data_IF_365935561847
#
_entry.id   IF_365935561847
#
_cell.length_a   1.000
_cell.length_b   1.000
_cell.length_c   1.000
_cell.angle_alpha   90.00
_cell.angle_beta   90.00
_cell.angle_gamma   90.00
#
_symmetry.space_group_name_H-M   'P 1'
#
loop_
_entity.id
_entity.type
_entity.pdbx_description
1 polymer ?
#
# COMPACT_ATOMS: atom_id res chain seq x y z
N UNK A 1 -1.26 9.23 -8.07
CA UNK A 1 -2.66 9.65 -7.52
C UNK A 1 -2.49 8.94 -6.24
N UNK A 2 -2.37 7.74 -5.75
CA UNK A 2 -2.78 7.32 -4.37
C UNK A 2 -1.80 8.20 -3.60
N UNK A 3 -0.90 8.89 -3.44
CA UNK A 3 -0.17 10.03 -3.06
C UNK A 3 -1.47 11.18 -2.55
N UNK A 4 -1.90 11.25 -3.67
CA UNK A 4 -3.11 12.66 -3.73
C UNK A 4 -4.24 12.24 -2.35
N UNK A 5 -4.67 11.19 -2.87
CA UNK A 5 -5.87 10.37 -2.17
C UNK A 5 -5.39 10.28 -1.09
N UNK A 6 -4.37 10.30 -0.28
CA UNK A 6 -3.92 9.91 1.27
C UNK A 6 -3.81 11.26 1.76
N UNK A 7 -3.60 12.40 0.53
CA UNK A 7 -3.17 14.09 0.90
C UNK A 7 -4.79 14.33 1.38
N UNK A 8 -5.90 14.20 0.59
CA UNK A 8 -6.92 14.85 0.78
C UNK A 8 -7.86 13.67 1.55
N UNK A 9 -7.45 12.36 1.53
CA UNK A 9 -8.21 11.45 3.15
C UNK A 9 -7.70 12.46 4.32
N UNK A 10 -6.64 12.51 4.54
CA UNK A 10 -6.13 13.29 5.82
C UNK A 10 -7.13 14.47 6.35
N UNK A 11 -7.74 15.53 5.38
CA UNK A 11 -8.91 16.64 5.72
C UNK A 11 -10.35 15.41 6.09
N UNK A 12 -10.41 14.89 5.62
CA UNK A 12 -11.98 14.43 5.51
C UNK A 12 -12.06 13.06 6.33
N UNK A 13 -11.05 12.30 6.73
CA UNK A 13 -10.82 11.32 8.02
C UNK A 13 -11.64 11.42 9.24
N UNK A 14 -12.32 10.32 9.73
CA UNK A 14 -13.30 10.24 10.85
C UNK A 14 -12.23 9.30 11.91
N UNK A 15 -12.82 9.59 13.36
CA UNK A 15 -11.94 9.15 14.43
C UNK A 15 -12.15 7.43 14.16
N UNK A 16 -13.27 7.26 13.57
CA UNK A 16 -13.72 5.95 13.65
C UNK A 16 -12.72 5.17 12.62
N UNK A 17 -12.56 6.12 11.70
CA UNK A 17 -11.44 5.37 10.42
C UNK A 17 -9.81 5.15 10.91
N UNK A 18 -9.58 6.01 11.50
CA UNK A 18 -8.25 6.20 12.20
C UNK A 18 -8.02 4.97 13.14
N UNK A 19 -9.44 4.77 13.91
CA UNK A 19 -9.18 3.91 14.50
C UNK A 19 -8.82 2.16 14.33
N UNK A 20 -9.43 2.42 13.16
CA UNK A 20 -9.27 0.93 12.19
C UNK A 20 -8.36 0.47 11.27
N UNK A 21 -7.47 1.99 11.30
CA UNK A 21 -6.55 2.10 10.63
C UNK A 21 -4.95 1.60 11.60
N UNK A 22 -5.39 2.14 12.59
CA UNK A 22 -4.32 1.33 13.59
C UNK A 22 -4.39 0.09 14.22
N UNK A 23 -5.80 -0.58 14.39
CA UNK A 23 -5.84 -2.10 14.32
C UNK A 23 -5.43 -2.53 13.26
N UNK A 24 -5.73 -2.43 11.94
CA UNK A 24 -4.80 -3.50 10.85
C UNK A 24 -3.49 -3.08 11.07
N UNK A 25 -2.69 -1.77 11.37
CA UNK A 25 -1.28 -1.79 11.51
C UNK A 25 -1.40 -2.65 12.36
N UNK A 26 -1.67 -2.89 13.44
CA UNK A 26 -1.51 -3.62 14.83
C UNK A 26 -1.63 -5.31 14.50
N UNK A 27 -2.41 -5.59 13.08
CA UNK A 27 -2.26 -6.73 12.35
C UNK A 27 -1.57 -7.22 12.07
N UNK A 28 -0.84 -6.09 10.87
CA UNK A 28 0.31 -6.30 10.04
C UNK A 28 1.15 -6.61 10.92
N UNK A 29 0.91 -6.21 11.56
CA UNK A 29 2.54 -6.50 12.86
C UNK A 29 2.81 -8.06 13.24
N UNK A 30 1.47 -8.73 13.62
CA UNK A 30 1.21 -9.68 13.88
C UNK A 30 1.96 -10.83 12.84
N UNK A 31 1.28 -10.27 11.70
CA UNK A 31 1.47 -11.37 9.96
C UNK A 31 2.68 -10.73 9.83
N UNK A 32 3.70 -9.85 10.00
CA UNK A 32 4.97 -9.83 9.33
C UNK A 32 5.90 -11.22 9.39
N UNK A 33 5.71 -12.39 10.24
CA UNK A 33 6.20 -13.90 10.43
C UNK A 33 5.09 -14.72 10.09
N UNK A 34 4.13 -14.35 9.67
CA UNK A 34 2.69 -14.85 9.26
C UNK A 34 2.35 -15.27 7.90
N UNK A 35 0.91 -15.58 8.12
CA UNK A 35 0.33 -15.64 6.48
C UNK A 35 0.19 -14.48 5.77
N UNK A 36 0.81 -15.05 4.90
CA UNK A 36 1.10 -13.94 3.59
C UNK A 36 -0.14 -13.20 3.01
N UNK A 37 -1.11 -14.34 2.79
CA UNK A 37 -2.72 -13.65 2.38
C UNK A 37 -3.37 -13.04 3.44
N UNK A 38 -2.93 -13.16 4.42
CA UNK A 38 -3.45 -12.47 5.56
C UNK A 38 -2.94 -10.98 5.46
N UNK A 39 -2.01 -10.85 5.58
CA UNK A 39 -0.77 -9.67 5.50
C UNK A 39 -1.82 -9.08 3.79
N UNK A 40 -1.69 -9.65 3.16
CA UNK A 40 -2.32 -8.97 1.63
C UNK A 40 -3.60 -8.51 2.01
N UNK A 41 -4.33 -9.18 2.80
CA UNK A 41 -6.11 -8.93 3.09
C UNK A 41 -5.58 -7.58 3.48
N UNK A 42 -4.95 -7.60 4.72
CA UNK A 42 -4.71 -6.38 5.48
C UNK A 42 -4.54 -5.15 5.22
N UNK A 43 -3.34 -5.15 4.07
CA UNK A 43 -2.63 -4.30 3.01
C UNK A 43 -4.17 -3.34 1.73
N UNK A 44 -5.00 -4.40 1.55
CA UNK A 44 -5.95 -3.90 0.77
C UNK A 44 -6.86 -3.06 1.76
N UNK A 45 -7.22 -3.25 3.06
CA UNK A 45 -7.89 -2.66 4.12
C UNK A 45 -7.56 -1.69 4.46
N UNK A 46 -5.96 -1.58 4.52
CA UNK A 46 -5.32 0.10 5.03
C UNK A 46 -5.73 1.11 3.73
N UNK A 47 -5.37 0.48 2.47
CA UNK A 47 -5.68 1.30 1.44
C UNK A 47 -7.27 1.80 1.35
N UNK A 48 -7.95 0.79 1.11
CA UNK A 48 -9.29 1.20 1.18
C UNK A 48 -10.29 1.72 2.18
N UNK A 49 -9.72 1.75 3.06
CA UNK A 49 -10.56 3.03 3.97
C UNK A 49 -9.76 4.08 3.85
N UNK A 50 -8.57 4.25 3.96
CA UNK A 50 -7.34 5.68 2.91
C UNK A 50 -9.09 6.37 1.94
N UNK A 51 -9.05 5.49 0.73
CA UNK A 51 -9.44 5.60 -0.20
C UNK A 51 -10.96 6.61 -0.24
N UNK A 52 -11.74 5.53 0.70
CA UNK A 52 -13.04 5.83 1.56
C UNK A 52 -13.24 7.15 2.22
N UNK A 53 -12.06 7.66 3.43
CA UNK A 53 -12.24 8.56 3.97
C UNK A 53 -12.15 9.91 2.88
N UNK A 54 -11.46 9.80 1.70
CA UNK A 54 -11.75 10.87 0.73
C UNK A 54 -13.83 11.59 0.69
N UNK A 55 -14.41 10.75 0.85
CA UNK A 55 -16.02 10.59 0.39
C UNK A 55 -16.26 11.17 -0.73
N UNK A 56 -15.02 10.61 -1.81
CA UNK A 56 -15.16 10.89 -3.04
C UNK A 56 -15.11 10.05 -4.03
N UNK A 57 -16.59 9.78 -4.31
CA UNK A 57 -16.97 8.34 -5.02
C UNK A 57 -15.70 8.34 -6.39
N UNK A 58 -15.15 8.53 -7.15
CA UNK A 58 -13.98 8.79 -8.21
C UNK A 58 -13.09 8.56 -7.84
N UNK A 59 -12.52 9.21 -6.56
CA UNK A 59 -11.31 8.60 -5.95
C UNK A 59 -11.26 7.34 -5.19
N UNK A 60 -12.24 6.91 -4.99
CA UNK A 60 -12.78 5.24 -4.57
C UNK A 60 -12.46 4.98 -5.44
N UNK A 61 -13.25 4.79 -6.59
CA UNK A 61 -12.69 3.93 -7.87
C UNK A 61 -11.66 3.94 -8.62
N UNK A 62 -10.83 5.12 -8.69
CA UNK A 62 -9.59 4.97 -9.02
C UNK A 62 -8.98 3.89 -8.32
N UNK A 63 -8.80 4.30 -7.33
CA UNK A 63 -8.19 3.23 -6.26
C UNK A 63 -7.71 1.85 -6.33
N UNK A 64 -9.48 1.39 -6.51
CA UNK A 64 -9.98 0.29 -6.16
C UNK A 64 -9.76 -0.37 -8.03
N UNK A 65 -9.46 -0.04 -8.78
CA UNK A 65 -9.23 0.10 -10.10
C UNK A 65 -7.58 0.02 -10.55
N UNK A 66 -6.32 0.53 -9.16
CA UNK A 66 -5.24 0.90 -9.43
C UNK A 66 -4.98 -0.56 -8.38
N UNK A 67 -5.56 -0.82 -7.13
CA UNK A 67 -5.62 -2.37 -6.69
C UNK A 67 -6.24 -3.12 -7.84
N UNK A 68 -6.76 -3.42 -8.44
CA UNK A 68 -7.38 -4.56 -9.20
C UNK A 68 -6.61 -4.85 -10.54
N UNK A 69 -5.95 -3.60 -11.11
CA UNK A 69 -5.08 -3.44 -12.37
C UNK A 69 -3.54 -4.05 -11.99
N UNK A 70 -2.86 -3.94 -10.69
CA UNK A 70 -1.77 -3.90 -10.42
C UNK A 70 -1.75 -5.43 -9.45
N UNK A 71 -2.51 -5.33 -9.06
CA UNK A 71 -2.23 -6.35 -7.55
C UNK A 71 -3.35 -7.48 -7.81
N UNK A 72 -4.36 -7.64 -8.59
CA UNK A 72 -5.39 -8.54 -8.85
C UNK A 72 -5.10 -9.14 -10.32
N UNK A 73 -5.00 -8.49 -11.07
CA UNK A 73 -5.46 -9.12 -12.31
C UNK A 73 -3.88 -8.86 -13.14
N UNK A 74 -3.08 -8.55 -12.51
CA UNK A 74 -1.88 -9.02 -13.08
C UNK A 74 -1.01 -10.26 -12.64
N UNK A 75 -0.90 -11.00 -13.85
CA UNK A 75 -0.55 -12.75 -13.23
C UNK A 75 0.99 -12.50 -12.73
N UNK A 76 1.53 -11.65 -13.28
CA UNK A 76 3.45 -11.45 -12.42
C UNK A 76 3.47 -10.66 -11.37
N UNK A 77 2.10 -9.66 -10.96
CA UNK A 77 2.37 -9.53 -9.80
C UNK A 77 2.00 -10.72 -8.70
N UNK A 78 0.66 -11.66 -9.13
CA UNK A 78 0.72 -12.77 -8.42
C UNK A 78 1.96 -13.54 -8.26
N UNK A 79 3.00 -13.72 -9.12
CA UNK A 79 4.14 -14.64 -8.93
C UNK A 79 5.35 -13.91 -7.90
N UNK A 80 5.20 -12.81 -8.02
CA UNK A 80 6.61 -11.61 -7.53
C UNK A 80 5.50 -11.78 -6.20
N UNK A 81 4.26 -11.90 -5.69
CA UNK A 81 3.63 -12.04 -4.10
C UNK A 81 4.24 -13.43 -3.52
N UNK A 82 3.94 -14.20 -4.47
CA UNK A 82 4.51 -15.79 -3.96
C UNK A 82 5.72 -15.85 -3.77
N UNK A 83 6.76 -15.43 -4.36
CA UNK A 83 7.89 -15.43 -4.85
C UNK A 83 8.68 -14.82 -3.61
N UNK A 84 8.13 -13.41 -3.31
CA UNK A 84 9.32 -12.36 -2.37
C UNK A 84 8.60 -11.77 -1.18
N UNK A 85 7.50 -11.80 -1.55
CA UNK A 85 6.70 -10.54 -0.64
C UNK A 85 6.11 -11.04 0.75
N UNK A 86 6.61 -12.35 1.10
CA UNK A 86 6.71 -13.19 2.03
C UNK A 86 7.72 -12.72 3.20
N UNK A 87 9.13 -11.70 2.58
CA UNK A 87 10.34 -11.28 3.22
C UNK A 87 9.63 -10.76 4.42
N UNK A 88 10.38 -11.34 5.50
CA UNK A 88 10.25 -10.45 6.96
C UNK A 88 10.70 -9.30 6.93
N UNK A 89 12.09 -8.53 6.08
CA UNK A 89 12.46 -7.47 5.63
C UNK A 89 11.71 -6.41 5.32
N UNK A 90 10.92 -6.91 4.06
CA UNK A 90 9.96 -6.18 3.16
C UNK A 90 8.70 -5.34 3.98
N UNK A 91 8.01 -6.74 4.51
CA UNK A 91 6.70 -6.47 5.35
C UNK A 91 7.21 -5.74 6.53
N UNK A 92 8.49 -5.43 7.56
CA UNK A 92 8.49 -5.08 8.52
C UNK A 92 8.63 -2.88 7.43
N UNK A 93 9.29 -2.80 6.58
CA UNK A 93 9.47 -1.86 6.21
C UNK A 93 8.03 -0.98 5.58
N UNK A 94 7.16 -1.99 4.97
CA UNK A 94 5.66 -1.67 4.43
C UNK A 94 5.22 -0.84 5.96
N UNK A 95 4.88 -2.00 6.86
CA UNK A 95 4.66 -1.38 8.21
C UNK A 95 5.35 -0.45 9.06
N UNK A 96 6.18 -0.43 9.12
CA UNK A 96 6.68 1.28 9.30
C UNK A 96 6.58 2.55 8.49
N UNK A 97 6.38 2.17 7.24
CA UNK A 97 5.99 3.54 6.10
C UNK A 97 4.15 3.41 6.56
N UNK A 98 3.64 2.47 6.26
CA UNK A 98 2.05 2.75 7.03
C UNK A 98 1.47 3.45 8.39
N UNK A 99 2.77 3.13 9.66
CA UNK A 99 2.67 3.84 10.38
C UNK A 99 3.23 5.67 10.16
N UNK A 100 4.01 5.76 9.53
CA UNK A 100 4.02 7.21 9.13
C UNK A 100 2.88 7.51 8.31
N UNK A 101 2.39 6.74 7.04
CA UNK A 101 1.10 7.58 6.97
C UNK A 101 -0.46 7.38 7.99
N UNK A 102 0.00 6.95 8.79
CA UNK A 102 -1.24 6.87 9.75
C UNK A 102 -1.24 8.38 10.87
N UNK A 103 0.07 8.16 11.23
CA UNK A 103 0.98 9.41 11.68
C UNK A 103 0.44 11.08 11.39
N UNK A 104 0.46 11.00 10.43
CA UNK A 104 0.23 12.18 9.19
C UNK A 104 -1.19 12.34 9.06
N UNK A 105 -2.01 11.09 8.78
CA UNK A 105 -3.64 10.90 9.06
C UNK A 105 -4.33 11.93 10.01
N UNK A 106 -3.50 11.13 11.73
CA UNK A 106 -3.66 11.28 12.71
C UNK A 106 -3.63 12.94 12.99
N UNK A 107 -2.93 13.47 12.43
CA UNK A 107 -2.26 14.83 12.78
C UNK A 107 -3.46 16.07 11.53
N UNK A 108 -3.69 15.05 10.34
CA UNK A 108 -4.66 15.82 9.24
C UNK A 108 -3.90 17.26 9.01
N UNK A 109 -2.55 16.48 8.98
CA UNK A 109 -1.77 17.30 7.61
C UNK A 109 -1.45 16.53 6.68
N UNK A 110 -2.43 17.21 5.45
CA UNK A 110 -2.49 17.06 4.41
C UNK A 110 -1.35 16.72 3.34
N UNK A 111 0.12 17.68 3.54
CA UNK A 111 1.02 17.33 2.84
C UNK A 111 2.25 16.40 3.41
N UNK A 112 1.82 16.31 4.85
CA UNK A 112 2.49 14.89 5.40
C UNK A 112 2.11 13.89 4.83
N UNK A 113 0.80 13.68 4.85
CA UNK A 113 0.28 12.55 4.57
C UNK A 113 0.33 11.93 2.93
N UNK A 114 0.52 13.04 2.14
CA UNK A 114 0.86 12.70 0.47
C UNK A 114 2.42 12.86 0.76
N UNK A 115 3.47 12.75 1.57
CA UNK A 115 4.53 13.23 2.05
C UNK A 115 5.06 11.47 1.92
N UNK A 116 4.53 11.01 2.80
CA UNK A 116 4.35 9.84 3.53
C UNK A 116 3.85 8.57 2.70
N UNK A 117 3.11 8.74 1.81
CA UNK A 117 2.13 7.90 0.61
C UNK A 117 3.38 7.38 -0.33
N UNK A 118 3.67 9.16 -0.81
CA UNK A 118 4.80 8.90 -2.15
C UNK A 118 6.06 8.03 -1.43
N UNK A 119 6.69 8.58 0.06
CA UNK A 119 7.07 7.43 0.08
C UNK A 119 7.32 6.09 0.24
N UNK A 120 6.03 5.92 1.21
CA UNK A 120 6.07 4.53 1.01
C UNK A 120 6.02 3.69 -1.03
N UNK A 121 5.34 4.18 -1.40
CA UNK A 121 5.34 3.90 -2.99
C UNK A 121 6.85 3.86 -3.92
N UNK A 122 7.77 4.82 -3.26
CA UNK A 122 8.68 4.78 -3.82
C UNK A 122 9.26 3.37 -2.84
N UNK A 123 9.57 3.26 -2.07
CA UNK A 123 10.40 2.52 -1.28
C UNK A 123 9.92 1.41 -1.34
N UNK A 124 8.54 0.68 -1.66
CA UNK A 124 7.82 -0.49 -2.38
C UNK A 124 8.63 0.01 -3.48
N UNK A 125 8.35 0.25 -4.51
CA UNK A 125 9.29 0.41 -5.87
C UNK A 125 10.66 -0.13 -6.23
N UNK A 126 11.42 0.43 -5.29
CA UNK A 126 12.63 0.44 -5.23
C UNK A 126 12.89 -1.11 -4.46
N UNK A 127 12.15 -1.56 -3.69
CA UNK A 127 12.44 -2.79 -3.51
C UNK A 127 12.06 -3.90 -4.46
N UNK A 128 10.96 -3.53 -4.63
CA UNK A 128 10.44 -4.27 -5.96
C UNK A 128 11.90 -4.59 -7.22
N UNK A 129 12.29 -2.88 -7.64
CA UNK A 129 13.40 -3.32 -8.79
C UNK A 129 14.66 -4.05 -8.00
N UNK A 130 15.01 -3.82 -7.13
CA UNK A 130 15.67 -5.12 -6.34
C UNK A 130 15.67 -6.28 -6.57
N UNK A 131 14.50 -6.68 -6.38
CA UNK A 131 14.07 -8.31 -6.64
C UNK A 131 14.05 -8.67 -7.92
N UNK A 132 13.82 -8.04 -8.71
CA UNK A 132 13.63 -7.82 -10.26
C UNK A 132 14.67 -7.64 -11.09
N UNK A 133 15.84 -7.29 -10.13
CA UNK A 133 17.39 -7.55 -10.50
C UNK A 133 18.01 -8.43 -10.05
N UNK A 134 17.89 -9.37 -9.25
CA UNK A 134 18.32 -10.55 -8.80
C UNK A 134 17.86 -11.38 -9.39
N UNK A 135 16.63 -11.62 -9.98
CA UNK A 135 15.67 -12.70 -10.47
C UNK A 135 15.07 -12.61 -12.12
N UNK A 136 16.59 -13.43 -12.73
CA UNK A 136 16.95 -13.35 -14.47
C UNK A 136 15.85 -13.89 -15.06
N UNK A 137 14.61 -14.43 -13.99
CA UNK A 137 13.31 -14.74 -15.09
C UNK A 137 12.01 -14.09 -14.83
N UNK A 138 12.40 -12.81 -14.42
CA UNK A 138 11.39 -12.01 -14.69
C UNK A 138 11.92 -10.86 -15.49
N UNK A 139 11.40 -11.05 -16.81
CA UNK A 139 11.56 -9.91 -17.86
C UNK A 139 10.47 -8.87 -18.08
N UNK A 140 11.09 -7.94 -18.33
CA UNK A 140 10.68 -6.44 -18.96
C UNK A 140 10.13 -5.82 -17.28
N UNK A 141 10.85 -4.63 -16.47
CA UNK A 141 10.08 -4.24 -15.16
C UNK A 141 9.20 -2.85 -15.51
N UNK A 142 8.65 -2.39 -16.83
CA UNK A 142 8.17 -1.13 -17.07
C UNK A 142 7.17 -1.55 -17.13
N UNK A 143 6.95 -3.26 -17.23
CA UNK A 143 4.57 -3.49 -17.58
C UNK A 143 4.09 -3.56 -16.28
N UNK A 144 5.27 -3.49 -14.93
CA UNK A 144 4.54 -3.62 -13.44
C UNK A 144 4.26 -2.16 -13.25
N UNK A 145 4.99 -1.35 -13.15
CA UNK A 145 4.08 0.05 -12.69
C UNK A 145 3.95 0.59 -13.31
N UNK A 146 3.65 0.68 -14.94
CA UNK A 146 2.76 1.59 -15.81
C UNK A 146 1.74 0.86 -16.29
N UNK A 147 0.75 0.73 -15.98
CA UNK A 147 -0.47 0.12 -16.73
C UNK A 147 -0.34 0.86 -18.13
N UNK A 148 0.32 0.31 -19.23
CA UNK A 148 0.04 0.89 -20.65
C UNK A 148 -1.41 0.18 -20.84
#
# INVERSE_FOLDING_TARGET
>A
IESNITGFAATQIRFNELKQLKRIIEQQEKQIGGDSDKFEELDRQFHNIIAESTQNRVLMKQSAELWRAVRTENPRWKQLNYKYLHKKELRMKWVEDHRSIFLALQKRDAEQARQASWTHLENSKNELVKIFQQDDSLEDFDDFFFAT
#
